data_IF_387232718520
#
_entry.id   IF_387232718520
#
_cell.length_a   1.000
_cell.length_b   1.000
_cell.length_c   1.000
_cell.angle_alpha   90.00
_cell.angle_beta   90.00
_cell.angle_gamma   90.00
#
_symmetry.space_group_name_H-M   'P 1'
#
loop_
_entity.id
_entity.type
_entity.pdbx_description
1 polymer ?
#
# COMPACT_ATOMS: atom_id res chain seq x y z
N UNK A 1 -1.38 -0.31 -8.05
CA UNK A 1 -0.20 -0.64 -8.32
C UNK A 1 0.02 -2.00 -8.63
N UNK A 2 1.99 -2.10 -9.19
CA UNK A 2 1.73 -3.65 -9.40
C UNK A 2 1.90 -4.26 -8.64
N UNK A 3 1.38 -5.50 -8.24
CA UNK A 3 0.95 -6.65 -7.56
C UNK A 3 1.77 -7.88 -7.83
N UNK A 4 2.23 -8.75 -6.88
CA UNK A 4 2.40 -9.72 -6.92
C UNK A 4 2.48 -10.69 -5.74
N UNK A 5 2.56 -12.41 -5.68
CA UNK A 5 2.02 -12.69 -4.67
C UNK A 5 3.08 -13.67 -4.50
N UNK A 6 3.81 -14.09 -3.02
CA UNK A 6 4.71 -14.96 -2.91
C UNK A 6 3.83 -16.68 -2.01
N UNK A 7 3.93 -17.35 -3.13
CA UNK A 7 3.53 -18.61 -2.43
C UNK A 7 4.68 -19.41 -1.86
N UNK A 8 4.22 -20.07 -1.09
CA UNK A 8 5.41 -21.36 -0.85
C UNK A 8 4.43 -22.64 -1.28
N UNK A 9 5.63 -23.63 -1.63
CA UNK A 9 5.16 -25.00 -1.77
C UNK A 9 5.75 -26.22 -1.40
N UNK A 10 4.96 -26.55 -0.72
CA UNK A 10 5.64 -28.20 0.27
C UNK A 10 4.92 -29.36 -1.06
N UNK A 11 5.30 -30.67 -0.41
CA UNK A 11 4.45 -31.75 -0.79
C UNK A 11 2.75 -32.00 -1.10
N UNK A 12 2.40 -31.16 0.10
CA UNK A 12 1.17 -31.46 -0.17
C UNK A 12 0.11 -29.99 -1.40
N UNK A 13 0.95 -29.30 -1.57
CA UNK A 13 0.68 -28.27 -2.18
C UNK A 13 0.95 -26.31 -2.16
N UNK A 14 0.25 -25.89 -2.36
CA UNK A 14 0.74 -24.54 -2.53
C UNK A 14 -0.04 -23.42 -1.21
N UNK A 15 0.88 -22.53 -0.77
CA UNK A 15 -0.12 -21.81 0.36
C UNK A 15 0.20 -20.47 0.07
N UNK A 16 -0.64 -19.29 0.06
CA UNK A 16 -0.38 -17.73 -0.33
C UNK A 16 0.67 -17.74 1.11
N UNK A 17 1.78 -17.03 1.28
CA UNK A 17 2.69 -16.06 2.44
C UNK A 17 2.31 -15.02 2.11
N UNK A 18 2.23 -13.87 1.41
CA UNK A 18 1.43 -12.65 1.55
C UNK A 18 1.77 -12.24 0.05
N UNK A 19 1.20 -10.91 -0.18
CA UNK A 19 1.25 -9.82 -1.13
C UNK A 19 2.69 -9.16 -0.97
N UNK A 20 3.06 -8.35 -2.05
CA UNK A 20 3.70 -7.41 -2.50
C UNK A 20 2.91 -6.66 -3.52
N UNK A 21 2.39 -5.36 -2.66
CA UNK A 21 1.37 -4.38 -3.31
C UNK A 21 2.26 -3.36 -3.68
N UNK A 22 2.50 -2.78 -4.54
CA UNK A 22 4.03 -1.63 -5.26
C UNK A 22 4.58 -1.73 -4.64
N UNK A 23 5.47 -0.52 -4.01
CA UNK A 23 6.77 -0.19 -3.70
C UNK A 23 6.82 -0.20 -2.46
N UNK A 24 8.34 -0.20 -1.58
CA UNK A 24 8.42 -0.20 -0.72
C UNK A 24 8.59 1.71 -0.33
N UNK A 25 8.00 2.01 0.94
CA UNK A 25 8.13 3.35 1.43
C UNK A 25 9.71 4.15 0.81
N UNK A 26 9.25 5.63 0.17
CA UNK A 26 10.76 5.83 0.17
C UNK A 26 11.23 7.06 1.17
N UNK A 27 10.49 7.26 2.41
CA UNK A 27 10.64 7.70 3.54
C UNK A 27 9.50 8.05 4.50
N UNK A 28 9.38 8.57 5.36
CA UNK A 28 8.27 9.50 6.61
C UNK A 28 7.83 10.78 6.06
N UNK A 29 6.36 10.83 5.99
CA UNK A 29 5.67 12.21 5.32
C UNK A 29 6.24 13.71 6.72
N UNK A 30 6.45 14.84 5.74
CA UNK A 30 6.43 15.44 6.66
C UNK A 30 5.23 16.15 7.29
N UNK A 31 5.19 17.31 7.66
CA UNK A 31 4.24 18.29 7.69
C UNK A 31 3.33 18.72 6.79
N UNK A 32 4.04 18.94 5.61
CA UNK A 32 3.49 19.72 4.39
C UNK A 32 2.57 18.62 3.51
N UNK A 33 3.38 17.57 3.24
CA UNK A 33 2.56 16.31 3.07
C UNK A 33 1.58 16.02 3.74
N UNK A 34 1.16 15.88 4.86
CA UNK A 34 0.18 15.68 6.04
C UNK A 34 -0.82 16.65 5.63
N UNK A 35 -0.60 18.09 5.30
CA UNK A 35 -1.67 19.23 4.64
C UNK A 35 -2.19 18.70 3.47
N UNK A 36 -1.40 18.40 2.52
CA UNK A 36 -1.55 17.96 1.16
C UNK A 36 -2.37 16.68 0.99
N UNK A 37 -2.31 15.59 2.19
CA UNK A 37 -3.08 14.29 1.69
C UNK A 37 -4.40 14.54 2.11
N UNK A 38 -4.34 15.36 3.51
CA UNK A 38 -6.07 15.68 4.17
C UNK A 38 -6.35 16.72 3.13
N UNK A 39 -6.31 17.85 2.67
CA UNK A 39 -6.65 18.65 1.83
C UNK A 39 -7.23 17.82 0.31
N UNK A 40 -6.26 17.09 0.07
CA UNK A 40 -6.73 16.00 -1.24
C UNK A 40 -8.26 15.11 -0.82
N UNK A 41 -7.96 14.73 0.05
CA UNK A 41 -9.30 13.68 0.83
C UNK A 41 -10.86 14.72 0.88
N UNK A 42 -10.30 16.17 1.42
CA UNK A 42 -11.43 17.09 1.70
C UNK A 42 -12.21 17.36 -0.03
N UNK A 43 -10.86 17.65 -1.12
CA UNK A 43 -11.13 18.02 -2.33
C UNK A 43 -11.60 16.56 -3.26
N UNK A 44 -11.56 15.72 -2.87
CA UNK A 44 -12.33 15.02 -3.54
C UNK A 44 -13.94 14.43 -2.69
N UNK A 45 -14.29 15.17 -1.40
CA UNK A 45 -15.46 14.46 -0.35
C UNK A 45 -15.44 13.86 0.20
N UNK A 46 -14.24 13.19 0.39
CA UNK A 46 -14.27 11.74 1.23
C UNK A 46 -14.20 12.35 3.27
N UNK A 47 -13.85 13.71 3.09
CA UNK A 47 -13.74 14.19 4.32
C UNK A 47 -14.52 15.36 4.04
N UNK A 48 -14.94 16.28 5.16
CA UNK A 48 -15.47 17.27 5.72
C UNK A 48 -14.26 18.38 6.21
#
# INVERSE_FOLDING_TARGET
NPVEVVLAETDQGRGVMGVIDGFKSKGIETENDVEARKTLLRRFGYKL
#
